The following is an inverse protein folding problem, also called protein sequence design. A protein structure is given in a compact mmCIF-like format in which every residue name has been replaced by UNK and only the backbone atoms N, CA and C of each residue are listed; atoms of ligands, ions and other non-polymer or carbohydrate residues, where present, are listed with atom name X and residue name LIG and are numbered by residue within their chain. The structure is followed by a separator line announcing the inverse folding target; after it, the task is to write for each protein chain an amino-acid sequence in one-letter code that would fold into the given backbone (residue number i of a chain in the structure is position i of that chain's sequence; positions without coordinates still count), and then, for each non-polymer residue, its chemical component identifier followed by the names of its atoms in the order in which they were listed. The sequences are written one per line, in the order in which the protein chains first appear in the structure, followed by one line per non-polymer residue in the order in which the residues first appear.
data_IF_364251829596
#
_entry.id   IF_364251829596
#
_cell.length_a   1.000
_cell.length_b   1.000
_cell.length_c   1.000
_cell.angle_alpha   90.00
_cell.angle_beta   90.00
_cell.angle_gamma   90.00
#
_symmetry.space_group_name_H-M   'P 1'
#
loop_
_entity.id
_entity.type
_entity.pdbx_description
1 polymer ?
#
# COMPACT_ATOMS: atom_id res chain seq x y z
N UNK A 1 8.75 49.92 -26.42
CA UNK A 1 8.49 48.40 -26.79
C UNK A 1 8.94 48.04 -25.18
N UNK A 2 7.93 47.78 -24.50
CA UNK A 2 7.38 47.40 -23.01
C UNK A 2 7.03 46.05 -23.12
N UNK A 3 7.97 44.87 -22.49
CA UNK A 3 7.75 43.41 -22.45
C UNK A 3 6.71 43.74 -20.74
N UNK A 4 5.63 43.01 -21.33
CA UNK A 4 4.59 42.52 -20.02
C UNK A 4 5.25 40.91 -20.21
N UNK A 5 5.92 41.21 -19.01
CA UNK A 5 6.17 39.30 -17.92
C UNK A 5 4.91 39.40 -17.71
N UNK A 6 3.95 37.96 -18.26
CA UNK A 6 3.05 37.64 -17.34
C UNK A 6 3.38 37.07 -16.25
N UNK A 7 3.74 37.10 -15.48
CA UNK A 7 3.69 36.53 -14.06
C UNK A 7 2.72 35.25 -14.25
N UNK A 8 2.98 33.77 -14.22
CA UNK A 8 2.20 32.64 -14.63
C UNK A 8 2.04 33.05 -13.09
N UNK A 9 0.72 32.27 -12.81
CA UNK A 9 -0.33 32.67 -11.58
C UNK A 9 0.82 30.89 -10.40
N UNK A 10 1.18 31.77 -9.54
CA UNK A 10 1.39 30.60 -8.61
C UNK A 10 0.22 30.05 -8.16
N UNK A 11 0.43 28.79 -8.89
CA UNK A 11 -0.87 27.25 -8.06
C UNK A 11 -0.69 27.23 -6.68
N UNK A 12 -1.53 27.85 -6.37
CA UNK A 12 -1.88 27.70 -4.45
C UNK A 12 -1.94 26.28 -4.50
N UNK A 13 -0.37 25.73 -3.72
CA UNK A 13 -0.67 24.17 -3.32
C UNK A 13 -2.11 24.21 -2.20
N UNK A 14 -3.11 23.25 -3.38
CA UNK A 14 -3.89 23.08 -1.99
C UNK A 14 -3.61 22.33 -0.49
N UNK A 15 -4.67 22.86 0.21
CA UNK A 15 -4.60 21.88 1.06
C UNK A 15 -5.35 20.78 1.29
N UNK A 16 -5.60 20.18 0.57
CA UNK A 16 -5.82 19.03 0.20
C UNK A 16 -5.27 17.71 0.58
N UNK A 17 -5.42 17.11 1.59
CA UNK A 17 -4.84 15.67 1.52
C UNK A 17 -4.70 14.38 1.38
N UNK A 18 -5.26 14.37 0.10
CA UNK A 18 -5.53 13.71 -1.06
C UNK A 18 -4.67 14.64 -2.28
N UNK A 19 -4.24 15.26 -2.59
CA UNK A 19 -3.50 15.99 -3.25
C UNK A 19 -2.04 15.15 -3.64
N UNK A 20 -2.23 14.62 -4.71
CA UNK A 20 -0.79 13.30 -5.29
C UNK A 20 -1.12 11.82 -4.45
N UNK A 21 -2.01 11.59 -3.71
CA UNK A 21 -2.23 10.58 -3.14
C UNK A 21 -1.63 9.21 -4.11
N UNK A 22 -0.66 8.61 -3.94
CA UNK A 22 -0.57 6.83 -5.15
C UNK A 22 -0.44 5.98 -4.09
N UNK A 23 -1.27 4.87 -3.93
CA UNK A 23 -1.12 3.87 -3.09
C UNK A 23 -2.86 2.89 -3.11
N UNK A 24 -2.66 1.82 -2.33
CA UNK A 24 -3.80 0.95 -2.06
C UNK A 24 -4.86 1.81 -0.99
N UNK A 25 -5.90 1.35 -1.66
CA UNK A 25 -7.01 1.85 -0.46
C UNK A 25 -7.90 0.48 -0.15
N UNK A 26 -8.03 0.34 0.84
CA UNK A 26 -9.35 -0.72 1.12
C UNK A 26 -10.77 0.02 1.98
N UNK A 27 -11.96 -0.39 1.41
CA UNK A 27 -13.00 0.27 1.62
C UNK A 27 -14.46 0.04 1.47
N UNK A 28 -15.61 0.16 2.70
CA UNK A 28 -16.40 -0.06 2.32
C UNK A 28 -17.22 0.61 0.90
N UNK A 29 -17.95 0.05 -0.02
CA UNK A 29 -18.67 0.47 -1.12
C UNK A 29 -19.81 1.25 -0.67
N UNK A 30 -20.05 2.96 -0.90
CA UNK A 30 -21.05 3.26 -0.77
C UNK A 30 -22.25 3.01 -1.84
N UNK A 31 -21.45 4.10 -3.01
CA UNK A 31 -22.16 3.73 -4.32
C UNK A 31 -21.62 3.22 -5.29
N UNK A 32 -21.76 2.99 -6.65
CA UNK A 32 -21.26 2.19 -8.03
C UNK A 32 -22.26 2.69 -9.20
N UNK A 33 -21.73 2.99 -10.34
CA UNK A 33 -22.52 2.92 -11.42
C UNK A 33 -21.32 2.04 -12.59
N UNK A 34 -21.65 1.12 -12.82
CA UNK A 34 -20.91 0.37 -13.85
C UNK A 34 -20.67 1.04 -14.85
N UNK A 35 -21.72 1.18 -15.34
CA UNK A 35 -21.43 1.71 -16.65
C UNK A 35 -20.61 2.77 -16.73
N UNK A 36 -20.87 3.89 -16.16
CA UNK A 36 -19.71 4.60 -16.19
C UNK A 36 -17.99 4.56 -15.46
N UNK A 37 -18.15 3.37 -14.67
CA UNK A 37 -16.75 3.07 -14.37
C UNK A 37 -16.32 3.99 -13.39
N UNK A 38 -17.20 4.06 -12.17
CA UNK A 38 -17.25 5.28 -11.03
C UNK A 38 -18.11 4.74 -10.07
N UNK A 39 -17.12 4.98 -8.90
CA UNK A 39 -17.67 4.44 -7.64
C UNK A 39 -17.28 5.16 -6.66
N UNK A 40 -18.14 5.10 -5.00
CA UNK A 40 -17.04 5.68 -3.99
C UNK A 40 -16.95 4.93 -2.40
N UNK A 41 -16.20 4.85 -2.45
CA UNK A 41 -16.26 4.20 -0.51
C UNK A 41 -16.00 4.95 0.38
N UNK A 42 -16.50 4.60 1.48
CA UNK A 42 -15.88 4.84 3.19
C UNK A 42 -14.27 4.23 3.22
N UNK A 43 -13.34 5.22 3.34
CA UNK A 43 -12.10 4.42 3.25
C UNK A 43 -11.80 3.66 5.11
N UNK A 44 -11.57 2.73 4.67
CA UNK A 44 -11.78 1.58 6.31
C UNK A 44 -10.05 1.43 6.30
N UNK A 45 -9.20 1.31 5.21
CA UNK A 45 -8.06 1.13 5.39
C UNK A 45 -6.88 1.78 4.19
N UNK A 46 -5.86 2.07 4.64
CA UNK A 46 -4.64 2.52 3.50
C UNK A 46 -3.47 1.40 3.37
N UNK A 47 -3.89 0.52 2.68
CA UNK A 47 -2.77 -0.80 3.10
C UNK A 47 -1.75 -0.30 2.70
N UNK A 48 -1.24 0.26 1.25
CA UNK A 48 0.24 0.81 0.92
C UNK A 48 0.23 2.38 0.05
N UNK A 49 1.24 2.82 -0.02
CA UNK A 49 1.03 4.23 -0.27
C UNK A 49 2.69 4.02 -1.25
N UNK A 50 2.62 4.41 -2.18
CA UNK A 50 3.90 3.77 -3.20
C UNK A 50 4.57 4.70 -3.10
N UNK A 51 5.99 4.76 -3.44
CA UNK A 51 7.44 5.32 -3.80
C UNK A 51 6.84 6.78 -4.23
N UNK A 52 6.13 6.89 -5.35
CA UNK A 52 5.84 7.93 -5.98
C UNK A 52 5.03 9.14 -5.57
N UNK A 53 4.09 8.66 -4.77
CA UNK A 53 3.07 9.29 -3.58
C UNK A 53 4.04 10.69 -3.42
N UNK A 54 2.96 11.56 -3.69
CA UNK A 54 3.26 13.37 -3.21
C UNK A 54 2.10 13.89 -1.95
N UNK A 55 1.12 13.04 -1.62
CA UNK A 55 0.40 13.42 -0.84
C UNK A 55 0.93 14.01 0.91
N UNK A 56 0.90 13.89 1.63
CA UNK A 56 1.84 14.19 2.71
C UNK A 56 0.79 14.13 4.17
N UNK A 57 -0.28 13.67 4.25
CA UNK A 57 -0.83 12.56 5.34
C UNK A 57 -1.80 11.68 4.05
N UNK A 58 -1.30 10.28 4.22
CA UNK A 58 -2.26 9.27 3.06
C UNK A 58 -3.13 8.58 3.94
N UNK A 59 -2.59 8.62 5.16
CA UNK A 59 -3.49 8.25 6.48
C UNK A 59 -5.00 9.29 6.68
N UNK A 60 -4.71 10.01 5.94
CA UNK A 60 -6.34 11.24 6.16
C UNK A 60 -7.21 10.86 5.93
N UNK A 61 -7.15 9.36 4.67
CA UNK A 61 -8.52 9.34 3.82
C UNK A 61 -8.83 8.41 5.19
N UNK A 62 -8.58 7.83 6.18
CA UNK A 62 -9.67 7.20 7.13
C UNK A 62 -10.85 7.30 7.47
N UNK A 63 -11.59 6.72 7.43
CA UNK A 63 -13.26 7.00 7.68
C UNK A 63 -14.28 8.30 6.64
N UNK A 64 -13.06 8.66 5.83
CA UNK A 64 -14.01 9.35 4.85
C UNK A 64 -14.50 8.80 3.57
N UNK A 65 -15.59 10.02 2.93
CA UNK A 65 -16.00 9.21 1.79
C UNK A 65 -15.29 9.46 0.84
N UNK A 66 -14.58 8.78 -0.16
CA UNK A 66 -13.88 9.20 -1.40
C UNK A 66 -14.46 8.55 -2.47
N UNK A 67 -14.46 9.30 -3.54
CA UNK A 67 -15.03 9.00 -5.27
C UNK A 67 -13.88 8.08 -5.84
N UNK A 68 -14.55 7.56 -6.73
CA UNK A 68 -13.31 7.25 -7.99
C UNK A 68 -13.95 6.55 -9.29
N UNK A 69 -13.25 7.35 -10.20
CA UNK A 69 -13.62 6.61 -11.35
C UNK A 69 -12.01 6.49 -12.43
N UNK A 70 -13.11 6.33 -13.47
CA UNK A 70 -11.91 5.60 -14.86
C UNK A 70 -11.51 4.37 -14.32
N UNK A 71 -12.35 3.37 -13.84
CA UNK A 71 -11.94 1.67 -13.63
C UNK A 71 -11.74 1.49 -14.99
N UNK A 72 -10.29 0.86 -15.17
CA UNK A 72 -10.30 0.01 -16.46
C UNK A 72 -11.37 -0.71 -17.18
N UNK A 73 -11.53 -1.43 -18.31
CA UNK A 73 -12.45 -2.35 -18.78
C UNK A 73 -12.45 -3.64 -18.45
N UNK A 74 -11.43 -4.08 -18.31
CA UNK A 74 -10.66 -5.19 -17.40
C UNK A 74 -11.00 -5.26 -15.60
N UNK A 75 -11.37 -4.27 -15.11
CA UNK A 75 -11.71 -3.85 -13.79
C UNK A 75 -12.94 -4.56 -13.00
N UNK A 76 -14.06 -4.03 -14.59
CA UNK A 76 -15.08 -3.18 -14.08
C UNK A 76 -16.36 -4.61 -13.77
N UNK A 77 -15.86 -5.96 -13.87
CA UNK A 77 -16.44 -7.64 -13.05
C UNK A 77 -16.42 -7.11 -11.40
N UNK A 78 -15.01 -6.73 -10.95
CA UNK A 78 -15.12 -6.44 -9.62
C UNK A 78 -16.46 -5.50 -9.03
N UNK A 79 -16.68 -4.15 -9.89
CA UNK A 79 -18.14 -3.85 -9.54
C UNK A 79 -19.35 -4.55 -9.78
N UNK A 80 -19.26 -5.45 -10.63
CA UNK A 80 -20.27 -6.28 -10.92
C UNK A 80 -20.75 -6.56 -9.81
N UNK A 81 -19.94 -7.67 -9.30
CA UNK A 81 -20.08 -8.68 -8.38
C UNK A 81 -20.09 -7.84 -6.73
N UNK A 82 -19.66 -7.03 -6.71
CA UNK A 82 -19.54 -6.45 -5.49
C UNK A 82 -20.96 -5.71 -5.34
N UNK A 83 -21.47 -5.90 -3.68
CA UNK A 83 -22.29 -4.99 -3.37
C UNK A 83 -22.61 -4.13 -2.73
N UNK A 84 -23.26 -3.26 -2.55
CA UNK A 84 -23.22 -1.77 -1.76
C UNK A 84 -23.15 -2.56 -0.25
N UNK A 85 -21.86 -1.71 0.51
CA UNK A 85 -21.89 -1.84 1.77
C UNK A 85 -20.83 -3.22 1.77
N UNK A 86 -20.48 -3.73 0.99
CA UNK A 86 -19.29 -4.53 0.66
C UNK A 86 -17.86 -3.98 0.56
N UNK A 87 -16.61 -4.76 0.44
CA UNK A 87 -15.46 -4.10 0.81
C UNK A 87 -14.98 -4.54 -0.52
N UNK A 88 -14.34 -3.26 -0.72
CA UNK A 88 -12.91 -3.66 -2.21
C UNK A 88 -11.76 -2.81 -1.54
N UNK A 89 -10.69 -3.41 -2.44
CA UNK A 89 -9.77 -2.60 -2.30
C UNK A 89 -9.28 -2.30 -3.59
N UNK A 90 -8.45 -1.65 -4.00
CA UNK A 90 -8.27 -0.88 -5.00
C UNK A 90 -6.62 0.52 -5.32
N UNK A 91 -6.32 0.03 -6.39
CA UNK A 91 -5.21 1.21 -6.32
C UNK A 91 -5.89 2.74 -6.80
N UNK A 92 -5.42 3.72 -6.07
CA UNK A 92 -5.88 4.69 -6.07
C UNK A 92 -5.01 5.76 -6.19
N UNK A 93 -5.15 6.80 -7.86
CA UNK A 93 -4.57 7.87 -7.62
C UNK A 93 -4.57 9.08 -7.90
N UNK A 94 -4.23 10.12 -7.09
CA UNK A 94 -4.73 11.57 -7.23
C UNK A 94 -4.21 12.08 -8.37
N UNK A 95 -4.54 12.25 -9.42
CA UNK A 95 -3.91 13.01 -10.74
C UNK A 95 -4.05 14.47 -10.89
N UNK A 96 -5.19 15.09 -9.86
CA UNK A 96 -5.93 16.15 -9.99
C UNK A 96 -7.44 16.44 -10.15
N UNK A 97 -8.05 17.26 -9.54
CA UNK A 97 -9.65 17.53 -9.32
C UNK A 97 -10.33 16.61 -8.19
N UNK A 98 -11.63 16.51 -7.98
CA UNK A 98 -12.31 15.99 -6.63
C UNK A 98 -12.32 14.35 -6.55
N UNK A 99 -11.73 13.43 -7.59
CA UNK A 99 -12.01 12.15 -8.27
C UNK A 99 -10.65 10.90 -8.04
N UNK A 100 -10.38 9.83 -7.11
CA UNK A 100 -9.48 9.35 -7.44
C UNK A 100 -9.43 8.29 -8.79
N UNK A 101 -8.38 8.74 -9.43
CA UNK A 101 -8.50 7.59 -10.53
C UNK A 101 -8.21 5.94 -10.25
N UNK A 102 -8.80 5.19 -10.84
CA UNK A 102 -8.56 3.76 -10.48
C UNK A 102 -7.16 3.44 -10.99
N UNK A 103 -6.68 2.66 -10.65
CA UNK A 103 -4.72 2.09 -11.17
C UNK A 103 -5.69 0.15 -11.85
N UNK A 104 -4.22 -0.34 -11.60
CA UNK A 104 -4.23 -1.91 -12.20
C UNK A 104 -4.60 -2.97 -11.04
N UNK A 105 -5.60 -2.63 -9.84
CA UNK A 105 -6.17 -3.17 -8.97
C UNK A 105 -7.36 -2.50 -8.75
N UNK A 106 -8.56 -3.97 -8.47
CA UNK A 106 -9.47 -3.60 -8.35
C UNK A 106 -10.61 -4.63 -7.79
N UNK A 107 -10.62 -5.54 -6.82
CA UNK A 107 -11.45 -6.43 -6.25
C UNK A 107 -11.71 -5.99 -4.62
N UNK A 108 -13.11 -7.44 -4.85
CA UNK A 108 -13.67 -7.71 -3.45
C UNK A 108 -12.37 -7.93 -2.59
N UNK A 109 -12.51 -7.86 -1.48
CA UNK A 109 -11.95 -8.44 -0.27
C UNK A 109 -13.06 -8.10 0.98
N UNK A 110 -12.52 -9.32 1.89
CA UNK A 110 -13.09 -9.43 3.39
C UNK A 110 -13.28 -7.99 3.81
N UNK A 111 -14.02 -8.01 4.76
CA UNK A 111 -14.43 -6.97 5.87
C UNK A 111 -13.01 -6.18 6.40
N UNK A 112 -12.33 -5.10 6.35
CA UNK A 112 -11.72 -4.93 7.10
C UNK A 112 -11.82 -5.23 8.54
N UNK A 113 -10.49 -6.09 8.86
CA UNK A 113 -10.10 -6.22 10.91
C UNK A 113 -9.21 -5.42 11.30
N UNK A 114 -9.27 -5.41 12.60
CA UNK A 114 -8.02 -5.06 12.96
C UNK A 114 -7.10 -5.88 13.13
N UNK A 115 -5.80 -5.55 12.49
CA UNK A 115 -4.65 -6.55 11.96
C UNK A 115 -4.64 -6.66 10.49
N UNK A 116 -5.56 -6.72 9.71
CA UNK A 116 -5.51 -6.91 8.77
C UNK A 116 -4.23 -6.25 7.78
N UNK A 117 -4.12 -4.96 8.42
CA UNK A 117 -2.81 -4.15 7.79
C UNK A 117 -2.00 -4.04 8.66
N UNK A 118 -0.96 -4.32 8.66
CA UNK A 118 -0.19 -3.82 10.01
C UNK A 118 0.83 -3.14 10.40
N UNK A 119 0.70 -2.08 11.30
CA UNK A 119 1.45 -0.65 11.10
C UNK A 119 3.15 -0.91 11.53
N UNK A 120 3.68 -0.38 11.02
CA UNK A 120 4.94 -0.25 11.52
C UNK A 120 5.25 0.63 12.56
N UNK A 121 6.16 0.34 13.91
CA UNK A 121 6.52 1.17 14.73
C UNK A 121 7.37 2.47 14.21
N UNK A 122 7.11 3.78 14.80
CA UNK A 122 7.63 4.88 14.18
C UNK A 122 9.20 5.23 14.41
N UNK A 123 9.87 4.01 15.12
CA UNK A 123 11.15 4.10 15.31
C UNK A 123 11.68 2.78 14.16
N UNK A 124 11.33 2.30 13.65
CA UNK A 124 11.59 1.04 12.83
C UNK A 124 11.66 1.81 11.22
N UNK A 125 10.77 2.90 11.44
CA UNK A 125 10.50 3.69 9.37
C UNK A 125 11.62 4.33 9.31
N UNK A 126 12.18 3.39 8.22
CA UNK A 126 13.26 3.70 7.07
C UNK A 126 14.32 2.58 7.47
N UNK A 127 14.22 1.96 8.01
CA UNK A 127 14.82 0.66 7.78
C UNK A 127 15.27 0.13 6.67
N UNK A 128 16.46 -0.35 6.88
CA UNK A 128 16.97 -0.91 5.31
C UNK A 128 17.94 -1.91 6.07
N UNK A 129 17.84 -3.29 5.31
CA UNK A 129 18.68 -4.65 6.26
C UNK A 129 17.76 -6.07 5.72
N UNK A 130 17.82 -6.56 6.40
CA UNK A 130 17.77 -8.30 6.65
C UNK A 130 16.99 -8.47 7.81
N UNK A 131 16.17 -8.76 7.80
CA UNK A 131 15.19 -9.34 8.67
C UNK A 131 15.14 -10.95 8.52
N UNK A 132 14.64 -11.94 9.65
CA UNK A 132 13.78 -12.81 9.87
C UNK A 132 12.82 -12.63 9.91
N UNK A 133 11.31 -13.46 9.56
CA UNK A 133 10.16 -13.64 9.84
C UNK A 133 9.65 -15.36 8.97
N UNK A 134 8.48 -15.28 10.48
CA UNK A 134 7.63 -16.20 10.54
C UNK A 134 6.06 -15.56 9.60
N UNK A 135 6.04 -16.81 8.58
CA UNK A 135 4.49 -16.10 7.33
C UNK A 135 3.37 -16.32 8.14
N UNK A 136 2.44 -15.30 8.23
CA UNK A 136 1.39 -15.68 8.86
C UNK A 136 0.39 -15.43 7.77
N UNK A 137 -0.03 -15.21 6.48
CA UNK A 137 -0.87 -14.77 5.38
C UNK A 137 0.02 -14.84 3.91
N UNK A 138 -0.64 -14.87 2.83
CA UNK A 138 -0.53 -15.22 1.41
C UNK A 138 -1.70 -13.64 0.98
N UNK A 139 -0.91 -13.75 -0.31
CA UNK A 139 -1.95 -12.44 -1.19
C UNK A 139 -1.74 -13.30 -2.54
N UNK A 140 -2.08 -13.73 -2.97
CA UNK A 140 -1.74 -14.70 -4.42
C UNK A 140 -1.66 -13.65 -5.45
N UNK A 141 -3.17 -12.90 -5.28
CA UNK A 141 -3.19 -11.69 -6.35
C UNK A 141 -2.48 -10.68 -6.37
N UNK A 142 -2.21 -10.27 -5.11
CA UNK A 142 -1.12 -9.47 -5.25
C UNK A 142 0.87 -9.50 -4.80
N UNK A 143 1.02 -11.24 -4.61
CA UNK A 143 1.94 -11.43 -3.93
C UNK A 143 2.85 -10.92 -3.28
N UNK A 144 1.89 -10.55 -2.30
CA UNK A 144 2.34 -10.18 -0.88
C UNK A 144 2.00 -10.93 0.14
N UNK A 145 3.32 -10.91 1.43
CA UNK A 145 3.36 -11.68 2.06
C UNK A 145 2.72 -10.83 3.51
N UNK A 146 2.18 -11.26 4.46
CA UNK A 146 2.02 -11.09 5.98
C UNK A 146 3.08 -12.20 6.59
N UNK A 147 3.94 -11.47 7.53
CA UNK A 147 4.95 -12.25 7.91
C UNK A 147 5.10 -11.46 9.77
N UNK A 148 4.95 -12.10 10.82
CA UNK A 148 5.55 -11.87 12.15
C UNK A 148 7.13 -12.22 11.78
N UNK A 149 8.13 -10.35 12.50
CA UNK A 149 9.14 -10.37 12.54
C UNK A 149 10.00 -11.25 13.71
N UNK A 150 10.78 -12.19 13.89
CA UNK A 150 11.16 -13.05 14.66
C UNK A 150 12.71 -12.51 14.92
N UNK A 151 13.39 -11.82 13.93
CA UNK A 151 14.86 -11.25 14.22
C UNK A 151 15.10 -10.19 13.56
N UNK A 152 16.47 -9.37 13.60
CA UNK A 152 16.85 -8.01 12.96
C UNK A 152 18.12 -8.46 12.77
N UNK A 153 18.39 -9.30 11.45
CA UNK A 153 19.90 -9.95 11.81
C UNK A 153 21.09 -8.91 11.27
N UNK A 154 20.68 -8.11 10.36
CA UNK A 154 21.94 -7.18 10.17
C UNK A 154 20.91 -5.83 9.27
N UNK A 155 21.36 -4.41 9.74
CA UNK A 155 21.05 -2.91 8.99
C UNK A 155 22.06 -3.16 8.00
N UNK A 156 21.54 -2.84 6.90
CA UNK A 156 22.76 -2.05 5.74
C UNK A 156 22.86 -0.74 6.17
N UNK A 157 24.29 0.15 5.10
CA UNK A 157 24.55 1.58 5.49
C UNK A 157 23.38 2.45 5.20
N UNK A 158 22.73 1.82 4.14
CA UNK A 158 21.21 3.21 4.28
C UNK A 158 20.58 2.99 5.23
N UNK A 159 20.99 2.60 6.23
CA UNK A 159 19.36 2.36 7.16
C UNK A 159 18.81 3.70 7.76
N UNK A 160 18.01 4.09 7.76
CA UNK A 160 17.59 5.41 8.38
C UNK A 160 16.60 5.18 9.38
N UNK A 161 16.38 4.10 10.74
CA UNK A 161 15.91 3.38 11.38
C UNK A 161 16.29 4.09 12.54
N UNK A 162 15.54 5.22 13.64
CA UNK A 162 15.94 5.10 15.15
C UNK A 162 16.23 3.96 15.77
N UNK A 163 15.31 2.61 15.49
CA UNK A 163 15.27 1.41 16.52
C UNK A 163 15.11 0.64 15.11
N UNK A 164 15.75 -0.38 14.82
CA UNK A 164 15.24 -1.64 14.13
C UNK A 164 14.64 -2.41 14.43
N UNK A 165 15.21 -3.08 15.88
CA UNK A 165 14.63 -3.89 17.34
C UNK A 165 13.09 -3.57 17.65
N UNK A 166 12.56 -2.25 16.98
CA UNK A 166 11.54 -2.01 17.39
C UNK A 166 10.41 -2.99 16.98
N UNK A 167 10.54 -3.71 15.86
CA UNK A 167 9.82 -4.20 14.65
C UNK A 167 10.13 -5.70 15.53
N UNK A 168 10.98 -6.62 16.30
CA UNK A 168 10.63 -7.70 17.06
C UNK A 168 9.24 -8.23 17.37
N UNK A 169 8.60 -9.60 17.23
CA UNK A 169 7.49 -9.46 17.34
C UNK A 169 6.43 -8.84 16.59
N UNK A 170 6.39 -8.49 15.84
CA UNK A 170 5.74 -7.09 15.35
C UNK A 170 5.17 -7.68 13.69
N UNK A 171 4.26 -8.46 13.30
CA UNK A 171 3.34 -8.39 11.81
C UNK A 171 4.17 -6.78 10.84
N UNK A 172 4.28 -7.70 9.42
CA UNK A 172 4.85 -6.69 8.84
C UNK A 172 4.45 -7.02 7.42
N UNK A 173 4.11 -6.19 6.25
CA UNK A 173 3.41 -6.16 4.94
C UNK A 173 4.50 -6.67 4.04
N UNK A 174 4.81 -7.25 3.10
CA UNK A 174 6.10 -7.62 2.37
C UNK A 174 6.00 -7.62 0.95
N UNK A 175 6.34 -6.78 0.04
CA UNK A 175 5.85 -6.89 -0.81
C UNK A 175 6.76 -7.08 -2.40
N UNK A 176 6.98 -6.88 -3.14
CA UNK A 176 8.06 -6.71 -4.17
C UNK A 176 8.67 -8.35 -4.52
N UNK A 177 7.32 -9.34 -4.52
CA UNK A 177 8.04 -11.10 -4.60
C UNK A 177 7.50 -10.57 -6.15
N UNK A 178 6.85 -10.13 -7.32
CA UNK A 178 6.93 -9.92 -8.76
C UNK A 178 8.26 -10.39 -9.46
N UNK A 179 9.23 -9.73 -8.73
CA UNK A 179 10.39 -10.96 -9.37
C UNK A 179 11.08 -11.51 -9.01
N UNK A 180 10.72 -11.89 -7.79
CA UNK A 180 10.77 -13.00 -6.80
C UNK A 180 9.64 -14.52 -7.18
N UNK A 181 8.84 -14.82 -8.01
CA UNK A 181 8.26 -15.45 -8.08
C UNK A 181 8.14 -16.66 -7.39
N UNK A 182 9.14 -17.38 -8.20
CA UNK A 182 9.91 -19.09 -7.92
C UNK A 182 9.77 -18.95 -6.07
N UNK A 183 10.83 -17.83 -5.75
CA UNK A 183 11.24 -17.87 -3.92
C UNK A 183 9.32 -18.03 -3.41
N UNK A 184 8.35 -16.79 -4.09
CA UNK A 184 6.84 -16.74 -3.28
C UNK A 184 6.41 -17.80 -3.20
N UNK A 185 6.40 -18.59 -4.28
CA UNK A 185 5.86 -19.73 -4.54
C UNK A 185 5.86 -21.05 -3.64
N UNK A 186 7.43 -21.16 -3.54
CA UNK A 186 7.90 -22.18 -2.79
C UNK A 186 7.59 -21.66 -1.37
N UNK A 187 7.46 -20.47 -0.93
CA UNK A 187 7.12 -19.95 0.79
C UNK A 187 5.70 -20.58 1.08
N UNK A 188 5.21 -21.29 2.08
CA UNK A 188 4.15 -21.33 2.99
C UNK A 188 3.67 -20.64 4.36
N UNK A 189 2.64 -20.59 4.24
CA UNK A 189 2.33 -20.18 5.92
C UNK A 189 2.88 -20.93 6.82
N UNK A 190 3.14 -20.58 7.84
CA UNK A 190 3.69 -20.87 8.89
C UNK A 190 5.70 -21.31 8.84
N UNK A 191 5.83 -20.91 7.36
CA UNK A 191 7.75 -20.85 7.29
C UNK A 191 8.41 -20.02 8.17
N UNK A 192 9.46 -20.20 8.45
CA UNK A 192 10.65 -19.15 8.41
C UNK A 192 11.37 -19.04 7.60
N UNK A 193 11.39 -17.34 6.98
CA UNK A 193 12.49 -17.06 6.01
C UNK A 193 12.98 -16.00 6.36
N UNK A 194 13.90 -16.07 6.05
CA UNK A 194 15.19 -14.85 6.20
C UNK A 194 15.08 -13.84 4.66
N UNK A 195 15.11 -12.62 4.73
CA UNK A 195 14.96 -11.78 3.23
C UNK A 195 15.61 -10.46 3.96
N UNK A 196 16.34 -9.70 2.61
CA UNK A 196 16.44 -8.13 2.75
C UNK A 196 15.68 -7.05 2.22
N UNK A 197 15.38 -6.28 2.78
CA UNK A 197 14.22 -5.91 2.43
C UNK A 197 14.85 -3.79 2.72
N UNK A 198 13.68 -3.16 2.59
CA UNK A 198 14.08 -1.56 2.34
C UNK A 198 12.57 -1.35 2.78
N UNK A 199 12.34 -0.12 3.53
CA UNK A 199 11.27 0.68 3.92
C UNK A 199 11.04 1.86 2.84
N UNK A 200 11.00 1.86 1.14
CA UNK A 200 11.06 2.73 0.66
C UNK A 200 10.30 3.76 1.23
N UNK A 201 8.97 4.03 1.94
CA UNK A 201 8.35 5.05 1.79
C UNK A 201 7.68 5.41 3.22
N UNK A 202 8.33 6.42 3.59
CA UNK A 202 7.98 6.44 5.59
C UNK A 202 6.64 6.51 5.93
N UNK A 203 6.08 7.10 5.26
CA UNK A 203 4.43 7.24 5.11
C UNK A 203 3.19 5.94 5.11
N UNK A 204 4.20 4.87 4.49
CA UNK A 204 3.29 3.86 4.39
C UNK A 204 3.78 2.74 5.45
N UNK A 205 3.45 1.92 5.42
CA UNK A 205 3.16 0.70 6.30
C UNK A 205 3.84 -0.79 5.72
N UNK A 206 4.45 -0.74 4.27
CA UNK A 206 4.72 -2.02 3.92
C UNK A 206 6.39 -1.81 3.79
N UNK A 207 6.49 -2.58 3.78
CA UNK A 207 7.85 -3.11 3.32
C UNK A 207 8.17 -3.46 1.84
N UNK A 208 9.40 -3.20 1.15
CA UNK A 208 9.77 -3.93 -0.19
C UNK A 208 11.00 -4.66 -0.04
N UNK A 209 10.90 -6.27 -0.20
CA UNK A 209 11.81 -7.32 -0.63
C UNK A 209 12.72 -7.02 -1.61
N UNK A 210 13.77 -6.43 -1.50
CA UNK A 210 14.67 -6.25 -2.51
C UNK A 210 15.92 -7.19 -2.54
N UNK A 211 16.29 -8.36 -1.95
CA UNK A 211 17.17 -9.81 -1.99
C UNK A 211 16.90 -10.54 -1.14
N UNK A 212 17.70 -11.52 -1.44
CA UNK A 212 17.99 -12.61 -0.27
C UNK A 212 17.22 -13.57 0.36
N UNK A 213 16.10 -13.45 -0.25
CA UNK A 213 14.45 -14.49 -0.01
C UNK A 213 14.80 -16.35 0.40
N UNK A 214 15.07 -16.33 1.11
CA UNK A 214 15.20 -17.84 1.66
C UNK A 214 14.69 -18.71 2.37
N UNK A 215 14.02 -20.05 2.62
CA UNK A 215 13.44 -20.69 3.72
C UNK A 215 14.90 -20.74 4.85
N UNK A 216 14.35 -20.73 5.87
CA UNK A 216 15.16 -21.24 7.46
C UNK A 216 14.64 -22.87 7.93
N UNK A 217 15.74 -23.54 7.68
CA UNK A 217 15.48 -24.74 8.43
C UNK A 217 15.05 -24.29 9.95
N UNK A 218 14.19 -24.75 10.36
CA UNK A 218 14.01 -24.68 11.58
C UNK A 218 14.73 -25.14 12.53
#
# INVERSE_FOLDING_TARGET
MENMRQESPVVGRSDNPIQGFRGMIAGRLVKKDVERGTFAVTVDAVPRVWQNNQSRSPKSLLGKNVNAEGVPPGLLDALVVTRIGETIQFGALHDGGENLRVGEVLRKVAPVEAGDYPELPDDFRGFSGILQAKVVKKDEQLWELTAEVTDVVKAFEKDRSRNAKSIIGKQVMLSGFWNKKDAYHGITVGDHIELGVEHPQRLGDQLSVIEGVRKLDK
#
